data_IF_034625378371
#
_entry.id   IF_034625378371
#
_cell.length_a   1.000
_cell.length_b   1.000
_cell.length_c   1.000
_cell.angle_alpha   90.00
_cell.angle_beta   90.00
_cell.angle_gamma   90.00
#
_symmetry.space_group_name_H-M   'P 1'
#
loop_
_entity.id
_entity.type
_entity.pdbx_description
1 polymer ?
#
# COMPACT_ATOMS: atom_id res chain seq x y z
N UNK A 1 -1.31 -10.24 -12.28
CA UNK A 1 -0.24 -9.92 -11.55
C UNK A 1 0.67 -10.14 -12.05
N UNK A 2 0.81 -11.49 -11.93
CA UNK A 2 1.88 -11.99 -11.62
C UNK A 2 2.94 -11.98 -13.42
N UNK A 3 2.03 -11.96 -14.34
CA UNK A 3 2.94 -11.50 -15.83
C UNK A 3 3.27 -9.82 -15.40
N UNK A 4 2.81 -8.75 -14.81
CA UNK A 4 3.09 -7.64 -14.58
C UNK A 4 4.50 -7.94 -14.17
N UNK A 5 4.66 -8.13 -12.81
CA UNK A 5 5.81 -8.63 -11.91
C UNK A 5 6.65 -9.13 -12.62
N UNK A 6 7.00 -10.11 -13.65
CA UNK A 6 7.85 -10.83 -14.08
C UNK A 6 8.38 -10.07 -15.01
N UNK A 7 7.07 -8.45 -16.07
CA UNK A 7 7.46 -8.01 -17.11
C UNK A 7 8.38 -6.52 -16.44
N UNK A 8 8.11 -6.34 -15.32
CA UNK A 8 9.33 -5.36 -15.26
C UNK A 8 9.69 -5.29 -14.11
N UNK A 9 10.57 -6.60 -14.42
CA UNK A 9 11.44 -6.97 -13.33
C UNK A 9 13.12 -6.53 -14.16
N UNK A 10 14.26 -6.23 -13.13
CA UNK A 10 14.21 -5.96 -11.69
C UNK A 10 13.48 -4.90 -11.00
N UNK A 11 12.34 -4.08 -11.68
CA UNK A 11 11.86 -3.22 -10.64
C UNK A 11 11.00 -4.47 -9.83
N UNK A 12 10.58 -3.97 -8.75
CA UNK A 12 9.61 -4.42 -8.03
C UNK A 12 7.72 -3.76 -8.34
N UNK A 13 7.00 -4.08 -8.25
CA UNK A 13 5.81 -3.81 -7.98
C UNK A 13 5.07 -4.68 -6.90
N UNK A 14 4.83 -4.17 -5.49
CA UNK A 14 4.39 -4.40 -4.51
C UNK A 14 2.57 -4.69 -4.69
N UNK A 15 2.03 -5.62 -4.07
CA UNK A 15 0.44 -5.66 -4.66
C UNK A 15 -0.24 -5.61 -2.91
N UNK A 16 -0.67 -4.66 -2.98
CA UNK A 16 -1.66 -4.48 -1.92
C UNK A 16 -3.15 -4.74 -2.24
N UNK A 17 -3.56 -5.96 -1.42
CA UNK A 17 -4.68 -7.00 -1.24
C UNK A 17 -5.73 -6.01 -0.32
N UNK A 18 -6.87 -5.09 -0.98
CA UNK A 18 -7.92 -4.69 -0.01
C UNK A 18 -9.29 -5.39 0.17
N UNK A 19 -8.95 -6.37 1.05
CA UNK A 19 -10.34 -7.23 1.10
C UNK A 19 -11.22 -6.73 2.32
N UNK A 20 -10.92 -5.67 2.54
CA UNK A 20 -11.25 -5.38 4.12
C UNK A 20 -12.51 -5.04 4.00
N UNK A 21 -13.72 -5.61 4.86
CA UNK A 21 -15.46 -5.44 4.91
C UNK A 21 -15.68 -4.02 4.94
N UNK A 22 -14.68 -3.01 5.53
CA UNK A 22 -15.08 -1.79 6.11
C UNK A 22 -14.44 -1.18 4.89
N UNK A 23 -13.46 -1.27 4.19
CA UNK A 23 -12.96 -0.42 3.08
C UNK A 23 -12.57 -0.57 1.75
N UNK A 24 -13.56 -1.88 1.37
CA UNK A 24 -13.44 -2.74 0.15
C UNK A 24 -14.26 -1.72 -0.90
N UNK A 25 -15.41 -1.26 -0.10
CA UNK A 25 -16.57 -0.55 -0.60
C UNK A 25 -16.71 0.79 -0.89
N UNK A 26 -17.12 1.81 -1.64
CA UNK A 26 -17.09 3.16 -1.96
C UNK A 26 -16.09 3.50 -2.61
N UNK A 27 -15.46 2.76 -3.58
CA UNK A 27 -13.96 3.36 -4.09
C UNK A 27 -14.84 3.83 -5.92
N UNK A 28 -13.95 4.53 -6.41
CA UNK A 28 -14.79 4.87 -7.87
C UNK A 28 -14.69 3.46 -8.96
N UNK A 29 -13.23 2.83 -8.13
CA UNK A 29 -13.08 1.76 -9.13
C UNK A 29 -14.14 0.35 -8.89
N UNK A 30 -15.02 0.25 -7.91
CA UNK A 30 -15.76 -0.42 -7.76
C UNK A 30 -16.77 -1.01 -8.17
N UNK A 31 -17.25 0.22 -9.20
CA UNK A 31 -18.08 -0.19 -10.30
C UNK A 31 -17.22 -1.02 -11.20
N UNK A 32 -16.51 -1.80 -11.55
CA UNK A 32 -15.84 -2.71 -12.21
C UNK A 32 -16.52 -3.62 -11.99
N UNK A 33 -16.27 -5.03 -12.59
CA UNK A 33 -16.27 -6.66 -12.81
C UNK A 33 -15.02 -6.47 -11.51
N UNK A 34 -14.22 -6.45 -12.37
CA UNK A 34 -12.46 -6.68 -12.17
C UNK A 34 -11.44 -4.76 -11.77
N UNK A 35 -11.83 -4.72 -10.64
CA UNK A 35 -11.36 -4.07 -10.13
C UNK A 35 -9.73 -3.54 -9.70
N UNK A 36 -9.25 -2.82 -10.15
CA UNK A 36 -8.05 -2.80 -9.86
C UNK A 36 -7.51 -1.19 -9.94
N UNK A 37 -6.46 -1.14 -9.41
CA UNK A 37 -5.81 0.51 -8.42
C UNK A 37 -4.58 0.38 -8.25
N UNK A 38 -3.93 1.42 -9.13
CA UNK A 38 -2.31 1.90 -9.34
C UNK A 38 -2.27 2.93 -8.71
N UNK A 39 -1.28 2.53 -7.73
CA UNK A 39 -0.99 3.73 -7.03
C UNK A 39 0.89 4.20 -6.91
N UNK A 40 1.41 5.12 -7.62
CA UNK A 40 2.76 5.80 -7.40
C UNK A 40 3.69 6.51 -5.67
N UNK A 41 3.95 5.01 -6.10
CA UNK A 41 4.37 5.64 -4.45
C UNK A 41 5.71 6.44 -4.08
N UNK A 42 5.84 7.50 -3.62
CA UNK A 42 6.87 8.45 -3.16
C UNK A 42 6.91 9.76 -3.99
N UNK A 43 5.81 10.70 -4.24
CA UNK A 43 6.03 11.79 -4.17
C UNK A 43 5.32 12.52 -2.85
N UNK A 44 6.33 13.39 -2.52
CA UNK A 44 6.41 13.78 -0.77
C UNK A 44 5.31 15.38 -1.45
N UNK A 45 4.86 15.51 -2.35
CA UNK A 45 3.96 16.67 -2.47
C UNK A 45 2.67 16.01 -3.62
N UNK A 46 1.45 16.46 -3.37
CA UNK A 46 0.16 15.59 -4.06
C UNK A 46 0.05 16.43 -5.47
N UNK A 47 1.46 17.28 -6.06
CA UNK A 47 0.98 18.27 -6.97
C UNK A 47 2.17 18.51 -7.20
N UNK A 48 3.39 17.57 -7.56
CA UNK A 48 4.60 17.35 -8.68
C UNK A 48 4.35 15.97 -9.64
N UNK A 49 4.96 16.47 -10.83
CA UNK A 49 5.09 15.63 -11.52
C UNK A 49 6.43 15.08 -11.50
N UNK A 50 6.67 14.14 -11.59
CA UNK A 50 7.93 13.17 -11.20
C UNK A 50 8.27 12.40 -12.42
N UNK A 51 9.24 12.30 -13.26
CA UNK A 51 9.56 11.72 -14.90
C UNK A 51 9.20 10.28 -14.43
N UNK A 52 9.82 10.18 -13.00
CA UNK A 52 10.24 8.47 -12.93
C UNK A 52 9.01 7.91 -12.56
N UNK A 53 7.98 8.27 -12.03
CA UNK A 53 6.87 7.91 -11.50
C UNK A 53 5.68 7.77 -12.60
N UNK A 54 5.59 9.12 -13.42
CA UNK A 54 5.06 8.97 -14.60
C UNK A 54 5.69 7.52 -15.70
N UNK A 55 6.72 7.62 -15.90
CA UNK A 55 7.72 6.56 -17.03
C UNK A 55 6.79 4.76 -15.72
N UNK A 56 6.99 5.05 -14.70
CA UNK A 56 6.59 3.82 -13.97
C UNK A 56 5.05 3.47 -14.22
N UNK A 57 4.68 4.52 -13.84
CA UNK A 57 2.97 3.95 -14.36
C UNK A 57 2.60 4.04 -15.98
N UNK A 58 3.12 4.18 -16.66
CA UNK A 58 3.29 3.81 -18.43
C UNK A 58 3.77 2.77 -18.52
N UNK A 59 5.02 1.92 -17.40
CA UNK A 59 4.91 0.77 -17.89
C UNK A 59 3.74 -0.14 -16.99
N UNK A 60 3.58 -0.35 -15.91
CA UNK A 60 2.60 -1.08 -15.40
C UNK A 60 1.14 -1.06 -16.50
N UNK A 61 0.88 0.21 -16.58
CA UNK A 61 -0.40 -0.17 -17.49
C UNK A 61 -0.18 -0.58 -18.58
N UNK A 62 0.77 -0.38 -19.59
CA UNK A 62 0.96 -0.96 -20.88
C UNK A 62 0.92 -2.60 -20.44
N UNK A 63 2.15 -3.42 -19.78
CA UNK A 63 1.80 -4.96 -19.32
C UNK A 63 0.42 -5.01 -19.03
N UNK A 64 -0.78 -4.50 -18.30
CA UNK A 64 -1.78 -4.87 -17.58
C UNK A 64 -2.89 -4.53 -19.13
N UNK A 65 -2.29 -3.71 -20.28
CA UNK A 65 -3.41 -4.02 -20.96
C UNK A 65 -3.00 -4.99 -22.19
N UNK A 66 -1.74 -5.42 -22.69
CA UNK A 66 -0.39 -6.27 -23.27
C UNK A 66 -1.29 -7.81 -22.44
N UNK A 67 -1.09 -7.80 -20.98
CA UNK A 67 -1.79 -9.27 -20.63
C UNK A 67 -3.91 -9.45 -20.70
N UNK A 68 -4.38 -8.21 -20.71
CA UNK A 68 -5.53 -8.61 -21.26
C UNK A 68 -5.67 -8.90 -22.57
N UNK A 69 -4.77 -8.44 -23.64
CA UNK A 69 -5.09 -8.87 -24.81
C UNK A 69 -4.53 -10.23 -25.43
N UNK A 70 -3.16 -10.45 -24.62
CA UNK A 70 -3.18 -11.78 -24.57
C UNK A 70 -3.95 -13.04 -23.79
N UNK A 71 -4.88 -12.57 -22.96
CA UNK A 71 -6.13 -13.24 -22.35
C UNK A 71 -7.22 -13.57 -23.56
N UNK A 72 -7.43 -12.43 -23.98
CA UNK A 72 -8.30 -12.15 -25.32
C UNK A 72 -7.73 -12.99 -26.45
N UNK A 73 -6.64 -13.29 -26.86
CA UNK A 73 -5.81 -14.25 -28.12
C UNK A 73 -5.92 -15.94 -27.56
N UNK A 74 -6.60 -16.09 -25.94
CA UNK A 74 -6.52 -17.51 -25.65
C UNK A 74 -5.31 -17.95 -25.11
N UNK A 75 -4.38 -17.13 -25.01
CA UNK A 75 -2.85 -17.55 -23.96
C UNK A 75 -3.41 -17.88 -22.83
N UNK A 76 -2.98 -19.22 -22.17
CA UNK A 76 -3.15 -19.55 -21.33
C UNK A 76 -2.17 -19.53 -20.26
N UNK A 77 -2.44 -18.75 -18.96
CA UNK A 77 -2.15 -18.59 -17.42
C UNK A 77 -1.93 -19.74 -16.94
N UNK A 78 -0.54 -20.05 -16.57
CA UNK A 78 -0.50 -20.85 -15.54
C UNK A 78 -0.70 -20.44 -13.72
N UNK A 79 -1.25 -21.71 -13.31
CA UNK A 79 -1.20 -21.18 -11.67
C UNK A 79 0.38 -20.41 -11.03
N UNK A 80 0.02 -19.85 -10.21
CA UNK A 80 1.13 -19.54 -9.42
C UNK A 80 0.69 -18.46 -7.83
N UNK A 81 1.61 -18.08 -7.74
CA UNK A 81 1.55 -17.51 -5.98
C UNK A 81 2.28 -16.12 -6.72
N UNK A 82 1.47 -15.18 -5.83
CA UNK A 82 1.93 -13.91 -5.80
C UNK A 82 2.15 -13.54 -4.20
N UNK A 83 2.89 -12.14 -4.10
CA UNK A 83 3.52 -11.79 -2.45
C UNK A 83 2.37 -10.80 -3.05
N UNK A 84 1.61 -10.64 -1.79
CA UNK A 84 0.24 -9.49 -1.58
C UNK A 84 0.78 -8.97 -0.03
N UNK A 85 0.33 -7.93 0.17
CA UNK A 85 0.08 -7.31 1.45
C UNK A 85 -1.66 -7.25 1.55
N UNK A 86 -1.85 -7.30 2.95
CA UNK A 86 -2.91 -7.12 3.03
C UNK A 86 -3.72 -6.29 4.10
N UNK A 87 -4.68 -4.87 3.35
CA UNK A 87 -5.15 -4.37 4.79
C UNK A 87 -5.76 -4.52 6.16
N UNK A 88 -5.57 -4.78 7.07
CA UNK A 88 -6.12 -5.17 8.58
C UNK A 88 -6.82 -3.70 8.71
N UNK A 89 -6.07 -2.72 9.09
CA UNK A 89 -6.91 -1.57 10.30
C UNK A 89 -6.15 -0.57 9.51
N UNK A 90 -6.33 0.36 10.36
CA UNK A 90 -6.17 1.90 10.42
C UNK A 90 -5.32 2.77 11.95
N UNK A 91 -4.19 3.05 11.74
CA UNK A 91 -3.98 3.57 13.39
C UNK A 91 -3.85 5.32 13.25
N UNK A 92 -4.56 5.98 13.81
CA UNK A 92 -4.97 7.08 13.89
C UNK A 92 -3.37 8.08 14.52
N UNK A 93 -3.37 9.22 14.15
CA UNK A 93 -2.52 9.81 15.13
C UNK A 93 -2.80 9.93 16.35
N UNK A 94 -2.10 9.86 17.33
CA UNK A 94 -2.31 10.37 18.52
C UNK A 94 -2.16 12.13 18.80
N UNK A 95 -3.80 12.33 19.21
CA UNK A 95 -4.33 13.10 19.62
C UNK A 95 -4.46 13.75 20.75
N UNK A 96 -4.98 14.87 21.18
CA UNK A 96 -5.23 15.47 22.62
C UNK A 96 -6.48 15.22 22.53
N UNK A 97 -7.01 16.10 23.41
CA UNK A 97 -8.66 15.84 24.46
C UNK A 97 -9.77 16.74 22.98
N UNK A 98 -8.73 17.64 22.33
CA UNK A 98 -9.01 18.66 21.41
C UNK A 98 -9.38 18.02 20.13
N UNK A 99 -8.90 17.13 19.62
CA UNK A 99 -8.24 15.88 18.68
C UNK A 99 -7.34 17.19 17.72
N UNK A 100 -6.34 17.27 18.12
CA UNK A 100 -4.95 17.94 17.79
C UNK A 100 -4.49 16.94 17.74
N UNK A 101 -3.44 16.95 16.47
CA UNK A 101 -2.53 16.01 16.47
C UNK A 101 -1.20 16.37 17.39
N UNK A 102 -0.49 15.38 18.14
CA UNK A 102 0.53 16.04 19.26
C UNK A 102 1.25 15.21 18.95
N UNK A 103 1.71 14.43 17.96
CA UNK A 103 3.08 12.99 17.71
C UNK A 103 3.08 13.50 16.20
N UNK A 104 4.11 13.54 15.45
CA UNK A 104 4.42 13.28 14.14
C UNK A 104 5.27 11.79 13.97
N UNK A 105 5.33 11.16 12.78
CA UNK A 105 5.78 9.73 12.57
C UNK A 105 7.41 10.11 13.21
N UNK A 106 7.49 8.72 13.20
CA UNK A 106 8.88 8.78 14.50
C UNK A 106 10.14 8.65 13.29
N UNK A 107 11.35 9.29 13.33
CA UNK A 107 12.41 8.90 12.44
C UNK A 107 12.85 7.83 12.06
N UNK A 108 12.76 7.17 12.59
CA UNK A 108 13.09 5.69 11.86
C UNK A 108 12.09 4.85 11.61
N UNK A 109 10.85 5.48 11.21
CA UNK A 109 9.57 5.08 10.42
C UNK A 109 9.37 5.91 9.18
N UNK A 110 9.68 7.13 9.22
CA UNK A 110 9.40 7.47 8.19
C UNK A 110 10.07 7.41 6.50
N UNK A 111 9.34 7.10 5.80
CA UNK A 111 9.84 6.78 4.62
C UNK A 111 10.20 5.48 4.40
N UNK A 112 9.97 4.48 5.35
CA UNK A 112 9.94 3.00 5.75
C UNK A 112 8.59 2.03 5.42
N UNK A 113 7.60 2.24 3.93
CA UNK A 113 6.55 1.93 3.63
C UNK A 113 7.06 0.88 3.49
N UNK A 114 6.57 -0.72 3.62
CA UNK A 114 6.61 -1.60 3.26
C UNK A 114 7.88 -2.69 4.13
N UNK A 115 8.50 -1.75 4.99
CA UNK A 115 9.35 -3.13 5.86
C UNK A 115 8.53 -3.12 6.89
N UNK A 116 8.94 -4.10 7.55
CA UNK A 116 8.80 -4.90 8.49
C UNK A 116 8.61 -3.85 10.12
N UNK A 117 7.58 -3.47 10.78
CA UNK A 117 7.39 -2.69 12.32
C UNK A 117 6.97 -3.50 12.92
N UNK A 118 8.20 -3.94 14.27
CA UNK A 118 8.05 -5.10 15.44
C UNK A 118 6.86 -4.01 16.21
N UNK A 119 6.40 -5.41 17.38
CA UNK A 119 6.03 -5.02 18.79
C UNK A 119 6.86 -4.26 19.30
N UNK A 120 7.21 -3.07 19.94
CA UNK A 120 8.07 -1.97 20.58
C UNK A 120 8.67 -1.01 19.32
N UNK A 121 8.88 -1.22 18.32
CA UNK A 121 9.52 -0.53 17.48
C UNK A 121 8.78 0.82 17.60
N UNK A 122 9.66 2.04 17.43
CA UNK A 122 9.31 3.00 17.90
C UNK A 122 8.41 3.69 16.49
N UNK A 123 7.07 4.45 16.66
CA UNK A 123 5.91 4.26 15.79
C UNK A 123 5.83 5.89 15.60
N UNK A 124 5.78 6.74 16.50
CA UNK A 124 5.72 8.08 16.73
C UNK A 124 6.54 8.72 17.24
N UNK A 125 6.52 9.88 17.17
CA UNK A 125 7.42 11.02 18.63
C UNK A 125 6.66 12.29 18.80
N UNK A 126 6.46 12.43 20.07
CA UNK A 126 5.91 13.43 20.77
C UNK A 126 6.28 14.76 20.27
N UNK A 127 5.43 16.10 20.42
CA UNK A 127 6.51 17.31 19.88
C UNK A 127 7.16 17.31 21.42
N UNK A 128 7.20 16.86 22.38
CA UNK A 128 8.00 17.17 23.60
C UNK A 128 8.87 16.13 23.73
N UNK A 129 9.05 15.67 22.66
CA UNK A 129 10.62 14.74 22.56
C UNK A 129 10.26 13.00 22.57
N UNK A 130 8.99 12.75 23.51
CA UNK A 130 8.56 11.50 24.13
C UNK A 130 8.03 10.37 22.46
N UNK A 131 8.92 9.69 22.77
CA UNK A 131 8.82 8.29 21.94
C UNK A 131 7.64 7.36 21.97
N UNK A 132 6.51 7.04 20.97
CA UNK A 132 5.32 6.39 21.26
C UNK A 132 5.63 4.98 20.50
N UNK A 133 5.45 3.79 21.17
CA UNK A 133 6.34 2.66 20.21
C UNK A 133 4.82 1.85 19.53
N UNK A 134 5.30 1.04 18.70
CA UNK A 134 4.19 0.02 18.43
C UNK A 134 3.94 -0.81 19.52
N UNK A 135 2.36 -1.33 19.54
CA UNK A 135 1.67 -2.03 20.55
C UNK A 135 0.67 -3.23 19.81
N UNK A 136 1.27 -3.35 18.99
CA UNK A 136 0.48 -4.62 18.05
C UNK A 136 0.67 -5.88 18.32
N UNK A 137 0.20 -6.72 18.24
CA UNK A 137 0.80 -8.08 18.69
C UNK A 137 1.93 -8.75 17.75
N UNK A 138 2.44 -8.44 17.06
CA UNK A 138 3.36 -9.00 15.57
C UNK A 138 3.71 -8.22 15.01
N UNK A 139 4.15 -8.58 13.65
CA UNK A 139 5.36 -7.63 13.16
C UNK A 139 4.34 -7.65 11.64
N UNK A 140 4.12 -6.36 11.77
CA UNK A 140 3.07 -5.59 10.56
C UNK A 140 4.08 -4.76 9.31
N UNK A 141 3.37 -4.70 8.31
CA UNK A 141 4.14 -3.98 7.17
C UNK A 141 3.77 -2.49 6.50
N UNK A 142 3.57 -1.08 7.72
CA UNK A 142 3.13 -0.20 7.05
C UNK A 142 3.09 0.43 5.84
N UNK A 143 2.23 0.99 5.34
CA UNK A 143 1.48 1.88 4.09
C UNK A 143 1.04 2.84 4.03
N UNK A 144 1.86 3.59 3.19
CA UNK A 144 0.82 5.22 3.40
C UNK A 144 1.64 6.35 4.53
N UNK A 145 2.42 5.70 4.96
CA UNK A 145 3.38 6.42 5.75
C UNK A 145 3.29 7.75 5.48
N UNK A 146 2.56 8.64 6.48
CA UNK A 146 2.79 10.16 6.77
C UNK A 146 1.83 10.82 5.54
N UNK A 147 0.56 9.95 4.55
CA UNK A 147 0.41 10.40 3.60
C UNK A 147 -0.46 12.08 3.94
N UNK A 148 -0.54 13.11 3.36
CA UNK A 148 -1.22 13.92 3.16
C UNK A 148 -2.66 14.49 3.76
N UNK A 149 -3.27 13.55 2.29
CA UNK A 149 -4.74 13.40 2.46
C UNK A 149 -5.08 12.44 3.06
N UNK A 150 -4.74 12.29 4.32
CA UNK A 150 -4.81 11.53 5.65
C UNK A 150 -5.45 12.18 6.62
N UNK A 151 -4.63 13.14 6.44
CA UNK A 151 -4.95 13.83 8.19
C UNK A 151 -6.10 14.37 8.29
N UNK A 152 -7.03 15.32 7.48
CA UNK A 152 -8.18 15.32 7.83
C UNK A 152 -9.36 14.04 8.13
N UNK A 153 -9.12 12.61 7.60
CA UNK A 153 -9.86 11.79 7.40
C UNK A 153 -9.45 10.68 8.80
N UNK A 154 -8.43 10.97 9.82
CA UNK A 154 -8.34 9.90 10.42
C UNK A 154 -7.81 8.73 10.31
N UNK A 155 -7.30 8.58 8.72
CA UNK A 155 -7.24 7.21 8.62
C UNK A 155 -5.25 6.97 7.61
N UNK A 156 -4.76 7.31 9.27
CA UNK A 156 -3.55 7.12 9.05
C UNK A 156 -2.79 5.55 9.52
N UNK A 157 -1.83 5.26 8.60
CA UNK A 157 -1.03 3.76 8.87
C UNK A 157 -2.44 2.56 8.48
N UNK A 158 -2.17 2.03 6.75
CA UNK A 158 -2.64 0.92 6.80
C UNK A 158 -1.77 -0.02 7.23
N UNK A 159 -1.82 -0.46 8.61
CA UNK A 159 -0.84 -1.60 8.78
C UNK A 159 -1.15 -2.63 7.72
N UNK A 160 -0.95 -3.66 7.14
CA UNK A 160 -0.84 -4.69 6.18
C UNK A 160 -0.14 -5.84 7.57
N UNK A 161 -0.90 -6.97 7.45
CA UNK A 161 -0.65 -8.10 8.22
C UNK A 161 -0.42 -9.01 7.00
N UNK A 162 0.53 -9.71 7.14
CA UNK A 162 0.79 -10.79 6.59
C UNK A 162 1.55 -10.59 5.08
N UNK A 163 2.70 -10.19 4.80
CA UNK A 163 2.79 -10.89 3.36
C UNK A 163 2.65 -12.05 3.39
N UNK A 164 1.67 -12.36 2.17
CA UNK A 164 1.02 -13.85 1.93
C UNK A 164 1.01 -13.79 0.79
N UNK A 165 1.40 -15.18 0.30
CA UNK A 165 1.47 -15.77 -0.72
C UNK A 165 -0.03 -16.12 -1.56
N UNK A 166 -0.46 -15.67 -2.24
CA UNK A 166 -1.80 -15.47 -2.43
C UNK A 166 -1.89 -16.46 -3.57
N UNK A 167 -2.62 -17.40 -3.80
CA UNK A 167 -2.33 -18.32 -5.02
C UNK A 167 -3.95 -17.81 -6.22
N UNK A 168 -3.02 -18.10 -7.31
CA UNK A 168 -4.07 -17.28 -8.69
C UNK A 168 -3.99 -19.02 -9.42
N UNK A 169 -4.92 -19.33 -9.21
CA UNK A 169 -5.45 -20.44 -10.31
C UNK A 169 -5.32 -20.33 -11.49
N UNK A 170 -5.18 -21.50 -12.64
CA UNK A 170 -4.86 -20.71 -14.34
C UNK A 170 -6.27 -20.37 -14.44
N UNK A 171 -6.17 -20.17 -15.44
CA UNK A 171 -7.21 -19.45 -16.43
C UNK A 171 -6.57 -19.11 -18.17
#
# INVERSE_FOLDING_TARGET
MNYIKKAIAPSSCLVLLNEHPLLKYSTSRSIAKHPVGESGSGSPASRCLRSNIFEAMRVILKHALDFIELFNEGMEFPSCTVEVFRVLERIDYPRDANGNIIAMVHPNLQDCDWEPLNPGDPMFQTFDGKTIRFQGSGTVYPTFINEAAYYENNRHLLPPDEKAWWPVPSE
#
